data_IF_702050707780
#
_entry.id   IF_702050707780
#
_cell.length_a   1.000
_cell.length_b   1.000
_cell.length_c   1.000
_cell.angle_alpha   90.00
_cell.angle_beta   90.00
_cell.angle_gamma   90.00
#
_symmetry.space_group_name_H-M   'P 1'
#
loop_
_entity.id
_entity.type
_entity.pdbx_description
1 polymer ?
#
# COMPACT_ATOMS: atom_id res chain seq x y z
N UNK A 1 -9.69 4.80 7.27
CA UNK A 1 -8.09 4.83 7.00
C UNK A 1 -7.33 5.71 6.00
N UNK A 2 -6.09 6.31 6.21
CA UNK A 2 -5.67 7.04 5.39
C UNK A 2 -5.29 6.69 4.25
N UNK A 3 -5.33 7.96 3.21
CA UNK A 3 -5.77 7.62 1.86
C UNK A 3 -3.82 6.99 1.43
N UNK A 4 -3.34 7.99 2.04
CA UNK A 4 -1.60 7.12 2.00
C UNK A 4 -1.62 5.51 2.08
N UNK A 5 -1.97 5.19 3.50
CA UNK A 5 -2.08 3.76 3.53
C UNK A 5 -3.02 2.94 2.68
N UNK A 6 -4.19 3.59 1.74
CA UNK A 6 -4.81 2.69 0.88
C UNK A 6 -4.29 2.70 -0.19
N UNK A 7 -3.62 3.59 -0.81
CA UNK A 7 -2.78 3.43 -2.22
C UNK A 7 -1.32 2.52 -1.91
N UNK A 8 -0.83 2.51 -0.83
CA UNK A 8 0.40 1.10 -0.68
C UNK A 8 -0.26 0.00 -0.42
N UNK A 9 -1.34 -0.21 -0.17
CA UNK A 9 -1.89 -1.61 0.26
C UNK A 9 -2.57 -2.00 -1.48
N UNK A 10 -3.34 -1.09 -1.98
CA UNK A 10 -3.96 -1.62 -2.93
C UNK A 10 -2.29 -1.94 -4.06
N UNK A 11 -1.56 -1.65 -4.17
CA UNK A 11 -0.12 -1.95 -4.88
C UNK A 11 -0.01 -3.39 -4.35
N UNK A 12 0.23 -4.03 -3.21
CA UNK A 12 -0.12 -5.03 -2.65
C UNK A 12 -0.41 -5.73 -2.48
N UNK A 13 -1.88 -5.41 -2.49
CA UNK A 13 -2.92 -6.53 -2.65
C UNK A 13 -3.23 -7.40 -3.40
N UNK A 14 -2.32 -7.19 -4.82
CA UNK A 14 -1.83 -7.90 -6.10
C UNK A 14 -1.36 -9.41 -5.58
N UNK A 15 -1.08 -9.69 -4.54
CA UNK A 15 -0.26 -10.90 -4.18
C UNK A 15 1.32 -10.38 -3.95
N UNK A 16 2.03 -9.55 -4.73
CA UNK A 16 3.25 -9.48 -5.11
C UNK A 16 3.96 -8.62 -3.87
N UNK A 17 4.84 -8.70 -3.48
CA UNK A 17 5.77 -8.32 -2.34
C UNK A 17 6.53 -7.70 -3.38
N UNK A 18 6.72 -5.93 -2.78
CA UNK A 18 7.58 -4.96 -3.14
C UNK A 18 8.55 -4.77 -2.98
N UNK A 19 9.69 -4.14 -3.15
CA UNK A 19 10.95 -3.15 -2.69
C UNK A 19 10.01 -1.80 -2.40
N UNK A 20 10.33 -0.98 -1.34
CA UNK A 20 9.91 0.44 -1.39
C UNK A 20 10.07 1.34 -2.42
N UNK A 21 11.00 1.30 -3.51
CA UNK A 21 11.51 2.09 -4.59
C UNK A 21 10.30 1.38 -5.88
N UNK A 22 10.30 0.41 -5.90
CA UNK A 22 8.99 0.03 -6.55
C UNK A 22 7.60 0.52 -6.29
N UNK A 23 7.01 0.20 -5.18
CA UNK A 23 6.22 1.23 -4.43
C UNK A 23 5.89 2.89 -4.72
N UNK A 24 7.37 3.03 -4.83
CA UNK A 24 7.55 4.13 -4.88
C UNK A 24 7.35 4.77 -6.47
N UNK A 25 7.89 4.32 -7.76
CA UNK A 25 7.66 4.30 -9.09
C UNK A 25 6.34 4.47 -9.50
N UNK A 26 5.41 3.54 -8.99
CA UNK A 26 3.84 2.93 -8.79
C UNK A 26 3.27 4.23 -8.70
N UNK A 27 3.57 4.99 -7.76
CA UNK A 27 2.75 5.91 -7.12
C UNK A 27 2.52 7.31 -8.04
N UNK A 28 4.30 7.46 -8.27
CA UNK A 28 4.86 8.20 -9.36
C UNK A 28 4.02 7.74 -10.79
N UNK A 29 4.69 7.37 -11.18
CA UNK A 29 4.22 6.69 -12.68
C UNK A 29 2.37 6.64 -13.22
N UNK A 30 2.16 5.50 -12.31
CA UNK A 30 0.71 4.99 -12.42
C UNK A 30 -0.26 5.56 -12.10
N UNK A 31 -0.26 6.34 -10.89
CA UNK A 31 -1.26 6.75 -10.05
C UNK A 31 -0.84 8.38 -10.43
N UNK A 32 0.16 8.92 -10.35
CA UNK A 32 0.23 10.41 -10.58
C UNK A 32 0.19 11.05 -9.17
N UNK A 33 0.85 10.21 -8.54
CA UNK A 33 0.73 10.90 -7.33
C UNK A 33 2.17 11.32 -6.49
N UNK A 34 2.41 12.62 -6.73
CA UNK A 34 3.30 12.91 -5.91
C UNK A 34 3.92 13.30 -4.14
N UNK A 35 4.37 12.33 -3.64
CA UNK A 35 5.02 12.06 -2.33
C UNK A 35 6.43 11.83 -2.47
N UNK A 36 6.69 12.52 -1.39
CA UNK A 36 8.66 12.11 -1.41
C UNK A 36 9.19 11.01 -0.71
N UNK A 37 9.93 10.40 -1.05
CA UNK A 37 10.74 8.91 -1.04
C UNK A 37 10.63 8.58 0.70
N UNK A 38 11.20 10.11 1.24
CA UNK A 38 11.03 10.21 2.87
C UNK A 38 9.87 10.09 3.64
N UNK A 39 8.68 10.66 2.97
CA UNK A 39 7.04 10.64 3.21
C UNK A 39 6.90 8.77 2.83
N UNK A 40 6.93 8.71 1.76
CA UNK A 40 7.06 6.92 1.95
C UNK A 40 7.15 6.02 3.17
N UNK A 41 8.50 6.51 3.23
CA UNK A 41 9.00 5.93 4.50
C UNK A 41 8.18 5.89 5.69
N UNK A 42 7.88 7.00 6.08
CA UNK A 42 6.81 7.60 7.30
C UNK A 42 6.01 6.68 7.41
N UNK A 43 5.45 6.83 5.79
CA UNK A 43 3.73 5.81 5.45
C UNK A 43 3.93 4.57 6.00
N UNK A 44 5.18 4.15 5.46
CA UNK A 44 5.50 2.36 5.53
C UNK A 44 5.55 2.72 7.34
N UNK A 45 6.52 2.65 7.98
CA UNK A 45 6.54 2.78 8.88
C UNK A 45 5.83 2.88 10.08
N UNK A 46 4.60 3.47 9.59
CA UNK A 46 2.96 3.51 10.45
C UNK A 46 2.64 2.73 10.35
N UNK A 47 2.26 1.86 8.82
CA UNK A 47 1.93 0.88 8.26
C UNK A 47 2.43 -0.64 8.99
N UNK A 48 3.55 -0.84 9.24
CA UNK A 48 4.24 -1.40 9.80
C UNK A 48 3.76 -1.95 11.45
N UNK A 49 4.08 -0.58 11.83
CA UNK A 49 3.36 -0.92 13.84
C UNK A 49 1.89 -0.65 13.71
N UNK A 50 1.14 -0.90 12.36
CA UNK A 50 -0.46 -0.97 12.96
C UNK A 50 -0.80 -2.40 11.94
N UNK A 51 0.67 -2.94 11.78
CA UNK A 51 0.46 -4.58 11.57
C UNK A 51 -0.65 -4.80 10.10
N UNK A 52 -0.89 -3.61 9.33
CA UNK A 52 -1.19 -3.61 7.78
C UNK A 52 -0.13 -3.99 6.87
N UNK A 53 0.91 -4.23 6.95
CA UNK A 53 2.38 -5.21 5.98
C UNK A 53 3.47 -5.09 7.01
N UNK A 54 4.31 -6.30 6.31
CA UNK A 54 5.54 -6.59 7.11
C UNK A 54 6.03 -6.38 6.15
N UNK A 55 7.91 -6.70 6.27
CA UNK A 55 8.79 -6.68 5.52
C UNK A 55 9.30 -8.09 5.79
N UNK A 56 9.96 -8.70 4.58
CA UNK A 56 10.57 -10.19 4.34
C UNK A 56 11.67 -9.41 3.67
N UNK A 57 12.28 -10.67 3.50
CA UNK A 57 13.58 -10.86 2.90
C UNK A 57 12.88 -11.59 1.24
N UNK A 58 12.93 -11.41 0.12
CA UNK A 58 12.46 -11.99 -1.44
C UNK A 58 14.35 -12.58 -1.38
N UNK A 59 14.12 -13.97 -1.81
CA UNK A 59 15.31 -14.61 -2.42
C UNK A 59 17.01 -14.33 -1.37
N UNK A 60 16.66 -14.01 -0.01
CA UNK A 60 17.69 -13.47 0.75
C UNK A 60 18.76 -12.55 0.78
N UNK A 61 18.04 -11.42 -0.87
CA UNK A 61 18.92 -10.34 -0.82
C UNK A 61 17.70 -9.39 -1.14
N UNK A 62 16.73 -9.34 -1.41
CA UNK A 62 15.88 -8.14 -1.94
C UNK A 62 14.96 -7.81 -0.44
N UNK A 63 14.86 -6.67 -0.06
CA UNK A 63 13.62 -6.18 1.36
C UNK A 63 12.59 -5.86 0.66
N UNK A 64 11.86 -6.75 0.51
CA UNK A 64 10.56 -6.55 -0.10
C UNK A 64 9.05 -6.51 1.35
N UNK A 65 8.45 -5.73 0.79
CA UNK A 65 7.11 -5.32 1.20
C UNK A 65 5.94 -6.13 1.08
N UNK A 66 5.33 -6.73 2.19
CA UNK A 66 4.06 -7.79 1.66
C UNK A 66 2.86 -7.62 2.98
N UNK A 67 1.92 -7.64 2.20
CA UNK A 67 0.73 -7.03 2.79
C UNK A 67 0.11 -8.88 3.85
N UNK A 68 -0.20 -7.94 5.19
CA UNK A 68 -1.10 -9.11 5.90
C UNK A 68 -2.27 -9.37 5.73
N UNK A 69 -2.86 -10.35 6.71
CA UNK A 69 -4.19 -10.64 6.51
C UNK A 69 -4.94 -9.31 7.22
N UNK A 70 -4.79 -8.45 8.26
CA UNK A 70 -5.42 -7.55 8.63
C UNK A 70 -5.26 -6.02 7.37
N UNK A 71 -4.12 -6.42 6.88
CA UNK A 71 -3.67 -5.11 5.79
C UNK A 71 -4.91 -5.73 4.67
N UNK A 72 -5.52 -6.55 4.05
CA UNK A 72 -6.09 -7.41 2.93
C UNK A 72 -7.27 -7.06 3.91
N UNK A 73 -7.96 -7.11 5.22
CA UNK A 73 -9.07 -6.69 5.40
C UNK A 73 -9.18 -5.30 5.40
N UNK A 74 -8.75 -4.51 5.47
CA UNK A 74 -8.17 -2.60 5.85
C UNK A 74 -8.48 -2.63 4.57
N UNK A 75 -8.16 -2.62 3.57
CA UNK A 75 -7.88 -2.70 1.89
C UNK A 75 -9.24 -3.19 1.26
N UNK A 76 -10.09 -4.19 1.63
CA UNK A 76 -11.53 -4.50 1.31
C UNK A 76 -12.43 -3.72 1.83
N UNK A 77 -12.28 -3.48 3.03
CA UNK A 77 -13.62 -2.43 3.84
C UNK A 77 -13.37 -1.02 2.56
N UNK A 78 -12.11 -0.37 2.73
CA UNK A 78 -11.61 0.56 2.41
C UNK A 78 -12.99 0.78 0.67
N UNK A 79 -12.09 -0.20 -0.11
CA UNK A 79 -12.42 -0.29 -1.27
C UNK A 79 -14.23 -0.52 -1.41
N UNK A 80 -15.01 -1.41 -0.49
CA UNK A 80 -16.32 -1.33 -0.54
C UNK A 80 -16.73 0.02 -0.45
N UNK A 81 -16.16 1.00 0.50
CA UNK A 81 -16.89 2.01 1.18
C UNK A 81 -16.58 3.10 -0.35
N UNK A 82 -15.17 2.99 -1.00
CA UNK A 82 -15.02 3.84 -1.79
C UNK A 82 -15.98 3.41 -3.45
N UNK A 83 -16.34 2.04 -3.61
CA UNK A 83 -17.41 1.73 -4.64
C UNK A 83 -18.63 2.30 -4.52
N UNK A 84 -18.88 2.26 -3.14
CA UNK A 84 -20.69 3.26 -2.87
C UNK A 84 -20.47 4.50 -2.89
N UNK A 85 -19.36 4.90 -2.72
CA UNK A 85 -19.04 6.28 -3.02
C UNK A 85 -19.17 6.74 -4.44
N UNK A 86 -18.41 6.19 -4.99
CA UNK A 86 -18.56 6.73 -6.10
C UNK A 86 -19.77 5.97 -6.93
N UNK A 87 -20.45 4.93 -6.79
CA UNK A 87 -21.93 4.60 -7.36
C UNK A 87 -22.96 5.62 -6.75
N UNK A 88 -22.55 6.47 -6.32
CA UNK A 88 -23.54 7.72 -6.21
C UNK A 88 -23.66 9.13 -7.33
N UNK A 89 -22.04 8.57 -7.10
CA UNK A 89 -21.52 10.64 -8.11
C UNK A 89 -21.60 10.08 -9.60
N UNK A 90 -21.52 8.78 -10.16
CA UNK A 90 -22.02 8.60 -11.61
C UNK A 90 -23.21 7.87 -11.44
#
# INVERSE_FOLDING_TARGET
MPIKNFLVLSILYSGQSKEVSEIYQILLLEYEIEISLSGLYVVINKMKKDKLIYSRYADGKKYVLTITQTGKEEFNETKKILEKVFSKIY
#
